data_IF_784674071509
#
_entry.id   IF_784674071509
#
_cell.length_a   1.000
_cell.length_b   1.000
_cell.length_c   1.000
_cell.angle_alpha   90.00
_cell.angle_beta   90.00
_cell.angle_gamma   90.00
#
_symmetry.space_group_name_H-M   'P 1'
#
loop_
_entity.id
_entity.type
_entity.pdbx_description
1 polymer ?
#
# COMPACT_ATOMS: atom_id res chain seq x y z
N UNK A 1 11.32 34.66 -79.63
CA UNK A 1 12.57 34.61 -79.92
C UNK A 1 13.20 33.55 -78.17
N UNK A 2 13.55 32.97 -78.32
CA UNK A 2 14.58 31.59 -78.17
C UNK A 2 15.07 32.34 -76.51
N UNK A 3 15.12 31.10 -75.75
CA UNK A 3 15.70 29.76 -75.84
C UNK A 3 15.25 28.90 -74.79
N UNK A 4 14.58 27.84 -74.93
CA UNK A 4 15.23 26.71 -74.75
C UNK A 4 16.88 26.51 -73.53
N UNK A 5 16.71 25.72 -72.80
CA UNK A 5 17.66 24.63 -71.93
C UNK A 5 17.10 23.80 -70.69
N UNK A 6 16.36 22.96 -70.92
CA UNK A 6 16.95 21.13 -70.70
C UNK A 6 18.13 21.68 -69.71
N UNK A 7 17.58 20.73 -68.50
CA UNK A 7 18.79 19.74 -67.75
C UNK A 7 17.83 18.95 -67.28
N UNK A 8 17.40 18.12 -68.03
CA UNK A 8 17.57 16.45 -66.96
C UNK A 8 18.53 16.38 -66.17
N UNK A 9 18.27 14.91 -65.47
CA UNK A 9 18.53 13.91 -64.62
C UNK A 9 19.64 14.66 -63.78
N UNK A 10 18.90 14.28 -62.48
CA UNK A 10 20.24 12.97 -61.44
C UNK A 10 18.67 12.46 -60.99
N UNK A 11 18.19 11.29 -60.95
CA UNK A 11 17.88 10.00 -60.34
C UNK A 11 19.28 9.56 -59.62
N UNK A 12 18.97 9.73 -58.58
CA UNK A 12 20.04 8.75 -57.59
C UNK A 12 18.71 8.38 -56.64
N UNK A 13 18.58 7.00 -56.76
CA UNK A 13 18.09 6.37 -55.72
C UNK A 13 18.91 5.49 -54.93
N UNK A 14 19.09 6.23 -53.89
CA UNK A 14 19.88 5.94 -52.71
C UNK A 14 18.91 4.78 -51.62
N UNK A 15 18.93 4.06 -51.79
CA UNK A 15 18.87 2.63 -51.05
C UNK A 15 18.26 2.93 -49.61
N UNK A 16 17.55 2.47 -49.35
CA UNK A 16 16.59 1.66 -47.95
C UNK A 16 18.32 1.46 -47.68
N UNK A 17 17.80 1.82 -46.22
CA UNK A 17 18.82 1.24 -44.75
C UNK A 17 17.44 1.39 -43.97
N UNK A 18 16.16 0.43 -43.88
CA UNK A 18 15.51 -0.14 -42.68
C UNK A 18 16.73 -0.27 -41.94
N UNK A 19 16.85 0.76 -41.17
CA UNK A 19 17.05 1.15 -39.87
C UNK A 19 16.15 0.23 -39.04
N UNK A 20 15.84 -1.08 -38.56
CA UNK A 20 15.30 -1.52 -37.72
C UNK A 20 15.31 -1.00 -36.51
N UNK A 21 15.21 0.31 -35.79
CA UNK A 21 15.32 0.62 -34.40
C UNK A 21 14.62 -0.29 -33.83
N UNK A 22 15.18 -0.84 -33.28
CA UNK A 22 13.85 -1.47 -32.15
C UNK A 22 13.76 -0.90 -30.90
N UNK A 23 12.21 -0.28 -31.47
CA UNK A 23 11.54 0.24 -29.85
C UNK A 23 11.48 -0.56 -28.92
N UNK A 24 12.49 0.09 -28.25
CA UNK A 24 12.85 -0.28 -26.69
C UNK A 24 11.35 0.08 -26.46
N UNK A 25 10.73 -0.40 -26.27
CA UNK A 25 9.45 -0.45 -25.12
C UNK A 25 9.93 -0.23 -23.81
N UNK A 26 9.79 1.25 -23.90
CA UNK A 26 9.71 1.62 -22.32
C UNK A 26 8.84 0.76 -21.75
N UNK A 27 9.16 -0.21 -20.57
CA UNK A 27 8.41 -0.97 -19.40
C UNK A 27 8.16 0.28 -18.78
N UNK A 28 7.04 1.43 -19.35
CA UNK A 28 6.37 1.95 -18.12
C UNK A 28 7.18 1.35 -16.88
N UNK A 29 8.00 1.68 -16.04
CA UNK A 29 7.86 1.19 -14.57
C UNK A 29 6.55 2.46 -14.11
N UNK A 30 5.39 1.44 -13.95
CA UNK A 30 4.25 2.04 -12.60
C UNK A 30 5.26 2.15 -11.76
N UNK A 31 5.25 3.46 -11.22
CA UNK A 31 5.79 4.06 -10.42
C UNK A 31 4.94 3.34 -9.11
N UNK A 32 5.40 2.25 -8.60
CA UNK A 32 5.28 1.66 -6.82
C UNK A 32 4.74 2.85 -6.69
N UNK A 33 3.77 3.39 -6.14
CA UNK A 33 3.45 4.23 -4.63
C UNK A 33 4.12 3.57 -3.64
N UNK A 34 4.73 3.89 -2.74
CA UNK A 34 5.02 3.93 -1.50
C UNK A 34 3.51 3.71 -0.87
N UNK A 35 3.68 2.10 0.08
CA UNK A 35 2.04 2.39 0.65
C UNK A 35 2.56 3.22 1.35
N UNK A 36 1.09 3.67 1.97
CA UNK A 36 1.09 4.44 2.24
C UNK A 36 0.51 4.39 3.72
N UNK A 37 1.40 3.62 4.19
CA UNK A 37 1.54 3.07 5.74
C UNK A 37 2.55 2.26 6.11
N UNK A 38 3.03 1.85 7.28
CA UNK A 38 4.07 1.58 7.47
C UNK A 38 4.28 0.07 7.60
N UNK A 39 4.87 -1.13 8.01
CA UNK A 39 4.87 -2.45 7.56
C UNK A 39 6.00 -2.53 8.82
N UNK A 40 5.78 -3.11 9.85
CA UNK A 40 7.07 -3.22 11.14
C UNK A 40 6.97 -4.60 11.52
N UNK A 41 7.93 -4.81 12.03
CA UNK A 41 7.81 -6.22 12.69
C UNK A 41 6.98 -6.52 13.97
N UNK A 42 6.41 -7.74 14.30
CA UNK A 42 6.02 -8.12 15.80
C UNK A 42 6.53 -6.75 16.90
N UNK A 43 8.28 -7.30 16.85
CA UNK A 43 8.98 -6.61 18.32
C UNK A 43 8.87 -5.51 18.18
N UNK A 44 8.98 -4.56 16.77
CA UNK A 44 8.84 -3.02 16.73
C UNK A 44 7.90 -2.28 17.15
N UNK A 45 6.16 -3.16 17.11
CA UNK A 45 5.02 -3.29 17.99
C UNK A 45 4.88 -3.34 19.30
N UNK A 46 5.69 -4.49 19.36
CA UNK A 46 6.01 -4.68 21.30
C UNK A 46 6.44 -3.61 21.56
N UNK A 47 7.57 -2.71 21.03
CA UNK A 47 8.26 -1.71 21.50
C UNK A 47 7.55 -0.38 21.63
N UNK A 48 6.84 0.11 20.66
CA UNK A 48 6.00 0.89 20.40
C UNK A 48 4.73 1.01 21.71
N UNK A 49 3.74 -0.45 21.78
CA UNK A 49 2.89 -1.11 22.98
C UNK A 49 3.25 -0.44 24.10
N UNK A 50 4.28 -0.24 24.49
CA UNK A 50 4.87 -0.26 25.47
C UNK A 50 5.33 1.33 26.04
N UNK A 51 5.22 1.99 24.97
CA UNK A 51 5.29 3.57 25.24
C UNK A 51 3.46 4.29 25.79
N UNK A 52 3.49 5.17 26.35
CA UNK A 52 2.66 6.02 26.54
C UNK A 52 2.03 7.25 25.80
N UNK A 53 1.87 6.88 24.71
CA UNK A 53 1.95 7.90 23.51
C UNK A 53 0.71 7.88 22.69
N UNK A 54 -0.34 7.66 23.78
CA UNK A 54 -1.95 7.34 22.92
C UNK A 54 -1.92 7.08 21.53
N UNK A 55 -1.24 5.70 21.21
CA UNK A 55 -1.25 4.65 20.24
C UNK A 55 -2.69 3.43 20.33
N UNK A 56 -2.85 3.56 19.66
CA UNK A 56 -4.25 2.64 19.55
C UNK A 56 -4.04 1.28 18.57
N UNK A 57 -4.24 -0.05 19.30
CA UNK A 57 -3.83 -1.45 18.90
C UNK A 57 -5.39 -1.80 18.12
N UNK A 58 -5.52 -2.35 16.64
CA UNK A 58 -6.53 -2.41 16.07
C UNK A 58 -6.78 -3.94 15.64
N UNK A 59 -7.43 -4.72 16.49
CA UNK A 59 -7.59 -6.26 15.78
C UNK A 59 -8.92 -5.40 14.31
N UNK A 60 -8.28 -6.19 13.31
CA UNK A 60 -8.99 -6.03 12.19
C UNK A 60 -10.17 -7.78 11.70
N UNK A 61 -10.18 -8.37 12.48
CA UNK A 61 -10.54 -9.88 12.36
C UNK A 61 -12.25 -9.54 12.55
N UNK A 62 -12.57 -10.89 12.94
CA UNK A 62 -14.29 -10.96 13.03
C UNK A 62 -14.45 -10.94 14.67
N UNK A 63 -15.06 -10.75 15.10
CA UNK A 63 -16.34 -10.66 16.22
C UNK A 63 -15.62 -12.28 16.89
N UNK A 64 -16.13 -12.91 16.46
CA UNK A 64 -15.84 -14.71 16.83
C UNK A 64 -14.02 -15.25 16.73
N UNK A 65 -13.13 -14.15 16.30
CA UNK A 65 -11.67 -14.38 16.50
C UNK A 65 -11.30 -13.51 17.25
N UNK A 66 -12.01 -12.82 18.04
CA UNK A 66 -11.51 -11.66 18.87
C UNK A 66 -11.88 -12.43 20.30
N UNK A 67 -13.13 -13.06 20.22
CA UNK A 67 -13.35 -13.42 21.08
C UNK A 67 -12.66 -14.60 22.08
N UNK A 68 -12.37 -15.33 21.16
CA UNK A 68 -11.26 -16.63 21.16
C UNK A 68 -9.95 -16.18 21.45
N UNK A 69 -9.79 -14.76 21.41
CA UNK A 69 -8.52 -13.78 21.98
C UNK A 69 -7.78 -12.92 21.18
N UNK A 70 -6.98 -11.94 21.76
CA UNK A 70 -7.13 -10.78 21.17
C UNK A 70 -5.54 -10.44 21.56
N UNK A 71 -5.09 -8.82 21.60
CA UNK A 71 -3.92 -8.38 22.27
C UNK A 71 -4.44 -7.77 23.29
N UNK A 72 -4.07 -7.42 24.37
CA UNK A 72 -4.61 -6.98 25.56
C UNK A 72 -4.38 -5.23 24.85
N UNK A 73 -5.66 -4.42 25.37
CA UNK A 73 -5.87 -3.08 24.39
C UNK A 73 -6.50 -3.21 23.46
N UNK A 74 -6.41 -3.95 22.62
CA UNK A 74 -6.82 -4.20 21.13
C UNK A 74 -8.63 -3.53 21.18
N UNK A 75 -8.57 -2.79 20.67
CA UNK A 75 -10.16 -2.61 19.76
C UNK A 75 -10.23 -3.64 18.61
N UNK A 76 -11.60 -3.73 18.51
CA UNK A 76 -11.86 -4.33 17.58
C UNK A 76 -12.85 -3.61 16.18
N UNK A 77 -12.29 -3.71 14.96
CA UNK A 77 -12.60 -2.60 13.86
C UNK A 77 -12.43 -3.78 12.77
N UNK A 78 -13.62 -4.89 12.32
CA UNK A 78 -13.26 -5.69 11.48
C UNK A 78 -13.40 -5.24 9.94
N UNK A 79 -12.34 -5.75 9.35
CA UNK A 79 -11.98 -5.03 8.05
C UNK A 79 -13.16 -5.00 6.98
N UNK A 80 -14.14 -5.52 7.33
CA UNK A 80 -15.54 -5.63 6.40
C UNK A 80 -16.30 -4.34 6.79
N UNK A 81 -15.90 -3.64 8.03
CA UNK A 81 -16.56 -2.62 8.37
C UNK A 81 -15.77 -1.40 7.98
N UNK A 82 -14.83 -1.54 7.73
CA UNK A 82 -13.92 -0.27 7.07
C UNK A 82 -14.47 0.16 5.27
N UNK A 83 -14.94 1.11 5.75
CA UNK A 83 -15.42 1.23 4.52
C UNK A 83 -15.27 2.93 3.54
N UNK A 84 -16.47 3.66 3.48
CA UNK A 84 -15.67 4.97 3.14
C UNK A 84 -16.01 5.66 4.03
N UNK A 85 -16.23 5.61 5.39
CA UNK A 85 -16.39 6.62 6.44
C UNK A 85 -15.49 6.29 7.07
N UNK A 86 -14.43 7.08 7.78
CA UNK A 86 -13.89 6.97 9.18
C UNK A 86 -14.51 6.28 9.97
N UNK A 87 -13.52 5.01 10.89
CA UNK A 87 -14.03 4.20 11.84
C UNK A 87 -14.35 5.54 12.98
N UNK A 88 -15.97 5.58 13.93
CA UNK A 88 -16.15 6.12 14.86
C UNK A 88 -14.95 5.85 15.99
N UNK A 89 -14.85 4.85 16.72
CA UNK A 89 -13.21 4.28 16.89
C UNK A 89 -11.71 5.13 17.25
N UNK A 90 -11.58 5.90 16.04
CA UNK A 90 -10.41 6.45 15.46
C UNK A 90 -10.42 7.51 14.81
N UNK A 91 -10.90 8.51 15.98
CA UNK A 91 -11.84 9.83 15.59
C UNK A 91 -10.40 10.74 15.02
N UNK A 92 -8.90 10.74 15.31
CA UNK A 92 -7.74 11.37 15.23
C UNK A 92 -7.29 10.68 13.84
N UNK A 93 -7.14 11.29 13.00
CA UNK A 93 -6.12 11.04 11.71
C UNK A 93 -5.11 11.16 12.31
N UNK A 94 -4.68 11.60 13.16
CA UNK A 94 -2.94 11.71 13.01
C UNK A 94 -2.38 10.91 14.18
N UNK A 95 -3.22 10.39 14.94
CA UNK A 95 -3.31 9.17 15.96
C UNK A 95 -2.11 7.85 15.46
N UNK A 96 -1.15 7.48 16.40
CA UNK A 96 -0.80 6.36 16.24
C UNK A 96 -1.47 4.79 15.74
N UNK A 97 -1.91 3.89 14.88
CA UNK A 97 -2.71 2.88 14.57
C UNK A 97 -2.08 1.77 14.37
N UNK A 98 -1.84 0.93 15.54
CA UNK A 98 -0.83 -0.61 15.35
C UNK A 98 -1.99 -1.32 14.88
N UNK A 99 -1.95 -1.92 13.61
CA UNK A 99 -3.05 -2.83 13.15
C UNK A 99 -2.47 -4.00 12.66
N UNK A 100 -3.21 -5.30 12.97
CA UNK A 100 -3.07 -6.54 13.01
C UNK A 100 -4.30 -6.76 12.74
N UNK A 101 -4.47 -8.76 11.76
CA UNK A 101 -5.56 -9.32 11.93
C UNK A 101 -4.72 -11.14 12.19
N UNK A 102 -5.22 -11.73 11.43
CA UNK A 102 -4.70 -13.44 11.89
C UNK A 102 -3.11 -13.78 10.90
N UNK A 103 -3.27 -13.24 10.02
CA UNK A 103 -2.07 -13.56 9.24
C UNK A 103 -1.04 -12.55 8.43
N UNK A 104 -1.61 -11.72 8.26
CA UNK A 104 -1.47 -9.81 8.09
C UNK A 104 -2.46 -9.60 6.66
N UNK A 105 -2.90 -10.63 5.96
CA UNK A 105 -3.99 -9.98 4.97
C UNK A 105 -4.98 -9.18 4.66
N UNK A 106 -5.58 -9.46 6.18
CA UNK A 106 -6.73 -8.41 6.44
C UNK A 106 -5.97 -7.09 6.68
N UNK A 107 -5.31 -7.08 7.71
CA UNK A 107 -4.45 -6.06 8.10
C UNK A 107 -4.02 -4.87 7.08
N UNK A 108 -3.32 -5.75 5.96
CA UNK A 108 -2.74 -4.93 4.87
C UNK A 108 -4.05 -4.20 4.40
N UNK A 109 -4.97 -4.78 3.82
CA UNK A 109 -6.38 -4.28 3.46
C UNK A 109 -6.81 -3.14 4.01
N UNK A 110 -6.84 -3.30 5.56
CA UNK A 110 -7.44 -2.34 6.27
C UNK A 110 -6.27 -1.28 6.65
N UNK A 111 -5.49 -1.23 6.26
CA UNK A 111 -3.64 -0.52 6.29
C UNK A 111 -4.32 0.90 5.51
N UNK A 112 -4.31 -0.23 4.10
CA UNK A 112 -4.54 0.95 2.81
C UNK A 112 -5.85 1.93 3.03
N UNK A 113 -6.92 0.84 3.53
CA UNK A 113 -8.33 1.76 3.46
C UNK A 113 -8.19 2.48 4.52
N UNK A 114 -7.39 2.90 5.69
CA UNK A 114 -7.52 3.84 6.61
C UNK A 114 -6.62 5.04 5.53
N UNK A 115 -5.40 4.67 5.36
CA UNK A 115 -4.37 5.39 4.68
C UNK A 115 -5.22 6.51 3.73
N UNK A 116 -6.12 5.64 2.82
CA UNK A 116 -7.15 6.38 1.53
C UNK A 116 -7.71 7.00 2.11
N UNK A 117 -8.02 7.15 3.32
CA UNK A 117 -9.36 8.24 4.23
C UNK A 117 -8.55 9.47 5.06
N UNK A 118 -7.19 9.04 4.91
CA UNK A 118 -6.10 10.76 4.84
C UNK A 118 -5.50 10.08 6.63
N UNK A 119 -5.79 8.99 7.80
CA UNK A 119 -4.57 8.52 8.66
C UNK A 119 -3.24 8.95 8.16
N UNK A 120 -2.15 8.97 8.98
CA UNK A 120 -1.15 9.62 8.90
C UNK A 120 0.34 8.67 9.79
N UNK A 121 -0.19 7.96 10.49
CA UNK A 121 0.47 7.03 11.42
C UNK A 121 0.00 5.98 11.34
N UNK A 122 0.38 5.23 10.29
CA UNK A 122 -0.85 3.70 10.72
C UNK A 122 0.50 2.31 10.43
N UNK A 123 0.74 1.96 11.45
CA UNK A 123 1.55 0.52 11.51
C UNK A 123 1.08 -0.65 11.56
N UNK A 124 1.13 -1.60 10.47
CA UNK A 124 0.67 -2.80 9.57
C UNK A 124 1.89 -3.93 11.02
N UNK A 125 1.57 -4.88 11.68
CA UNK A 125 2.82 -5.43 12.33
C UNK A 125 2.61 -7.24 12.09
N UNK A 126 1.25 -7.40 10.75
CA UNK A 126 1.14 -8.96 10.43
C UNK A 126 0.15 -9.46 11.11
N UNK A 127 0.38 -10.63 11.59
CA UNK A 127 -0.78 -11.62 12.64
C UNK A 127 -0.80 -12.16 13.81
N UNK A 128 -2.00 -12.53 14.18
CA UNK A 128 -1.99 -13.00 15.52
C UNK A 128 -1.37 -14.26 16.14
N UNK A 129 -1.33 -15.24 14.54
CA UNK A 129 -0.58 -16.36 14.78
C UNK A 129 0.60 -16.26 14.58
N UNK A 130 1.50 -15.31 15.06
CA UNK A 130 3.05 -15.22 14.51
C UNK A 130 3.43 -14.36 16.45
N UNK A 131 2.03 -14.03 16.68
CA UNK A 131 2.32 -13.51 17.89
C UNK A 131 2.97 -14.30 19.28
N UNK A 132 4.20 -13.65 19.93
CA UNK A 132 4.72 -14.02 21.22
C UNK A 132 4.63 -13.75 22.30
N UNK A 133 3.47 -12.27 22.30
CA UNK A 133 3.36 -11.40 23.71
C UNK A 133 2.04 -12.17 23.81
N UNK A 134 1.18 -11.58 25.01
CA UNK A 134 0.35 -11.78 25.88
C UNK A 134 -0.81 -11.85 24.96
N UNK A 135 -2.06 -12.59 25.36
CA UNK A 135 -3.17 -12.83 24.65
C UNK A 135 -4.42 -12.89 25.75
N UNK A 136 -5.50 -12.16 25.50
CA UNK A 136 -6.53 -11.89 26.86
C UNK A 136 -7.70 -12.71 25.47
N UNK A 137 -8.92 -12.76 26.67
CA UNK A 137 -9.85 -13.35 26.46
C UNK A 137 -10.85 -11.98 27.53
N UNK A 138 -11.87 -11.60 26.57
CA UNK A 138 -12.92 -10.66 27.89
C UNK A 138 -13.79 -11.55 28.31
#
# INVERSE_FOLDING_TARGET
MRKRVFFLFAILAICLLVGCTAVKTSKDHEAESEPMYHQISQEEAKEMMSRDDGHVVVDVRRQDEYDEGHIPGAILIPNESIGCDSPEALPDYDQIILIYCRSGNRSKQAAQKLAEMGYTNIYEFGGIIDWTGEIVTD
#
